data_IF_875252228676
#
_entry.id   IF_875252228676
#
_cell.length_a   1.000
_cell.length_b   1.000
_cell.length_c   1.000
_cell.angle_alpha   90.00
_cell.angle_beta   90.00
_cell.angle_gamma   90.00
#
_symmetry.space_group_name_H-M   'P 1'
#
loop_
_entity.id
_entity.type
_entity.pdbx_description
1 polymer ?
#
# COMPACT_ATOMS: atom_id res chain seq x y z
N UNK A 1 9.47 -7.69 100.17
CA UNK A 1 9.07 -6.19 100.63
C UNK A 1 9.69 -4.59 99.62
N UNK A 2 7.98 -4.54 99.75
CA UNK A 2 8.17 -3.17 99.03
C UNK A 2 8.58 -2.79 97.52
N UNK A 3 8.11 -2.92 96.66
CA UNK A 3 7.54 -2.17 95.49
C UNK A 3 8.39 -1.05 95.31
N UNK A 4 8.03 -0.59 93.80
CA UNK A 4 6.79 -0.03 92.87
C UNK A 4 7.21 1.19 92.42
N UNK A 5 7.78 0.89 90.89
CA UNK A 5 6.56 1.99 89.96
C UNK A 5 6.41 3.30 89.75
N UNK A 6 6.17 4.62 89.20
CA UNK A 6 6.90 4.26 88.02
C UNK A 6 6.37 5.83 87.20
N UNK A 7 6.79 6.10 86.30
CA UNK A 7 5.87 6.54 85.21
C UNK A 7 5.90 7.94 84.68
N UNK A 8 6.80 8.77 83.17
CA UNK A 8 6.36 9.82 82.49
C UNK A 8 5.96 10.83 82.30
N UNK A 9 7.09 11.53 81.41
CA UNK A 9 7.03 12.63 80.40
C UNK A 9 6.39 14.18 80.49
N UNK A 10 7.36 15.20 80.60
CA UNK A 10 6.47 15.92 78.88
C UNK A 10 7.82 16.99 78.35
N UNK A 11 7.70 16.79 77.30
CA UNK A 11 8.34 17.82 76.64
C UNK A 11 9.36 19.09 76.53
N UNK A 12 9.92 19.05 75.05
CA UNK A 12 10.07 20.16 74.00
C UNK A 12 11.34 20.84 74.70
N UNK A 13 12.15 21.44 73.56
CA UNK A 13 13.21 20.68 72.61
C UNK A 13 14.41 21.62 72.21
N UNK A 14 15.06 20.73 71.17
CA UNK A 14 15.63 21.86 70.12
C UNK A 14 17.24 21.76 70.37
N UNK A 15 18.53 21.46 69.58
CA UNK A 15 17.98 21.56 67.93
C UNK A 15 19.56 20.02 67.37
N UNK A 16 18.91 19.62 66.41
CA UNK A 16 19.25 18.80 65.16
C UNK A 16 20.01 19.47 64.21
N UNK A 17 21.43 19.65 63.91
CA UNK A 17 21.78 18.94 62.72
C UNK A 17 23.31 19.48 62.43
N UNK A 18 23.83 18.29 61.98
CA UNK A 18 24.88 17.44 61.67
C UNK A 18 25.15 16.36 60.74
N UNK A 19 24.68 15.06 61.08
CA UNK A 19 24.91 13.82 61.20
C UNK A 19 23.92 13.31 59.77
N UNK A 20 22.82 14.07 59.17
CA UNK A 20 22.09 12.68 58.26
C UNK A 20 22.25 12.87 56.20
N UNK A 21 23.63 13.90 56.36
CA UNK A 21 23.65 14.25 54.60
C UNK A 21 24.55 13.06 54.09
N UNK A 22 25.38 12.44 54.43
CA UNK A 22 25.88 11.00 54.12
C UNK A 22 25.06 9.93 53.68
N UNK A 23 24.28 9.15 54.02
CA UNK A 23 23.39 8.44 54.05
C UNK A 23 22.27 7.96 52.62
N UNK A 24 22.27 9.66 52.67
CA UNK A 24 21.09 10.01 51.69
C UNK A 24 21.73 9.64 49.52
N UNK A 25 22.82 9.70 50.29
CA UNK A 25 23.25 9.50 48.62
C UNK A 25 23.34 8.22 47.78
N UNK A 26 23.77 7.67 48.41
CA UNK A 26 24.30 6.26 48.20
C UNK A 26 22.94 5.59 47.60
N UNK A 27 21.89 5.56 48.79
CA UNK A 27 20.70 5.35 48.35
C UNK A 27 19.52 5.69 47.18
N UNK A 28 20.11 6.84 46.69
CA UNK A 28 19.48 7.83 45.46
C UNK A 28 19.80 6.92 44.11
N UNK A 29 21.31 6.40 44.39
CA UNK A 29 21.45 6.04 43.22
C UNK A 29 21.40 4.45 43.04
N UNK A 30 21.30 3.67 44.14
CA UNK A 30 20.29 2.38 43.78
C UNK A 30 19.04 2.05 43.30
N UNK A 31 18.67 3.16 43.20
CA UNK A 31 16.89 3.42 43.10
C UNK A 31 16.96 3.85 41.56
N UNK A 32 17.93 4.26 40.85
CA UNK A 32 17.62 4.76 39.69
C UNK A 32 18.27 3.26 38.90
N UNK A 33 18.70 2.16 39.44
CA UNK A 33 18.41 0.94 38.29
C UNK A 33 16.84 0.03 38.20
N UNK A 34 16.23 0.13 38.75
CA UNK A 34 14.74 -0.51 38.38
C UNK A 34 13.61 0.15 38.11
N UNK A 35 13.90 1.64 37.57
CA UNK A 35 12.79 2.02 36.25
C UNK A 35 13.50 1.62 34.78
N UNK A 36 13.36 0.20 34.88
CA UNK A 36 12.44 -0.29 33.74
C UNK A 36 11.43 0.69 33.46
N UNK A 37 11.20 1.93 33.19
CA UNK A 37 10.20 2.24 32.27
C UNK A 37 9.24 0.87 31.35
N UNK A 38 8.93 0.45 31.98
CA UNK A 38 7.98 -0.66 30.87
C UNK A 38 7.03 0.42 30.16
N UNK A 39 8.09 0.30 29.52
CA UNK A 39 7.88 1.32 27.78
C UNK A 39 6.14 0.41 27.81
N UNK A 40 5.17 0.51 27.15
CA UNK A 40 4.07 0.05 27.04
C UNK A 40 4.69 -0.86 25.83
N UNK A 41 4.66 -2.63 26.11
CA UNK A 41 5.14 -3.08 25.56
C UNK A 41 4.28 -2.85 23.84
N UNK A 42 4.63 -2.03 23.15
CA UNK A 42 4.11 -1.63 21.88
C UNK A 42 3.41 -3.31 21.21
N UNK A 43 2.26 -2.74 21.42
CA UNK A 43 1.26 -3.90 21.03
C UNK A 43 1.48 -3.89 19.53
N UNK A 44 1.82 -5.20 19.23
CA UNK A 44 2.35 -5.31 17.95
C UNK A 44 0.37 -5.70 16.93
N UNK A 45 0.43 -4.25 16.42
CA UNK A 45 -1.29 -3.86 15.70
C UNK A 45 -1.10 -4.73 14.55
N UNK A 46 -1.94 -5.72 14.15
CA UNK A 46 -2.15 -6.07 13.55
C UNK A 46 -2.31 -4.75 12.00
N UNK A 47 -1.34 -4.29 10.96
CA UNK A 47 -1.64 -3.43 10.53
C UNK A 47 -2.29 -4.10 8.78
N UNK A 48 -3.42 -3.58 8.11
CA UNK A 48 -4.22 -3.82 7.47
C UNK A 48 -3.91 -2.64 6.16
N UNK A 49 -3.40 -2.96 5.24
CA UNK A 49 -2.68 -1.90 3.99
C UNK A 49 -3.87 -2.64 2.91
N UNK A 50 -5.05 -2.33 2.92
CA UNK A 50 -5.98 -2.44 1.47
C UNK A 50 -6.04 -1.42 0.89
N UNK A 51 -6.75 -2.15 -1.00
CA UNK A 51 -6.69 -1.11 -1.61
C UNK A 51 -8.96 -0.91 -1.25
N UNK A 52 -9.30 -0.38 -1.70
CA UNK A 52 -10.69 -0.03 -1.94
C UNK A 52 -11.38 -1.03 -2.22
N UNK A 53 -11.83 -1.87 -1.59
CA UNK A 53 -12.49 -2.92 -2.67
C UNK A 53 -13.84 -2.88 -3.37
N UNK A 54 -14.63 -1.53 -3.09
CA UNK A 54 -15.70 -1.28 -3.97
C UNK A 54 -15.18 -0.60 -5.10
N UNK A 55 -14.16 0.11 -5.39
CA UNK A 55 -13.45 0.24 -6.52
C UNK A 55 -13.16 -0.89 -7.38
N UNK A 56 -13.41 -2.13 -7.30
CA UNK A 56 -12.56 -3.50 -7.96
C UNK A 56 -13.97 -3.97 -8.57
N UNK A 57 -13.54 -4.88 -9.87
CA UNK A 57 -14.62 -5.37 -10.77
C UNK A 57 -15.51 -6.54 -9.95
N UNK A 58 -15.76 -6.37 -10.36
CA UNK A 58 -17.44 -7.40 -10.12
C UNK A 58 -17.52 -8.89 -11.14
N UNK A 59 -16.21 -9.00 -11.99
CA UNK A 59 -16.62 -9.45 -12.82
C UNK A 59 -16.31 -11.63 -12.63
N UNK A 60 -17.30 -12.66 -12.82
CA UNK A 60 -17.13 -13.68 -12.90
C UNK A 60 -15.86 -14.93 -13.68
N UNK A 61 -15.49 -15.45 -12.96
CA UNK A 61 -14.76 -16.70 -14.03
C UNK A 61 -15.75 -17.21 -14.43
N UNK A 62 -15.47 -18.21 -15.63
CA UNK A 62 -16.76 -19.17 -16.47
C UNK A 62 -15.97 -20.72 -16.21
N UNK A 63 -17.11 -21.07 -16.80
CA UNK A 63 -17.21 -22.79 -16.77
C UNK A 63 -15.55 -23.18 -18.07
N UNK A 64 -15.72 -21.77 -18.61
CA UNK A 64 -14.36 -21.75 -19.28
C UNK A 64 -12.89 -22.12 -19.33
N UNK A 65 -13.08 -21.71 -17.89
CA UNK A 65 -11.40 -21.56 -17.13
C UNK A 65 -10.91 -20.12 -17.17
N UNK A 66 -11.20 -19.14 -17.68
CA UNK A 66 -10.73 -17.75 -18.38
C UNK A 66 -10.55 -16.82 -17.35
N UNK A 67 -10.02 -17.68 -16.02
CA UNK A 67 -9.93 -16.70 -14.56
C UNK A 67 -8.76 -15.66 -14.38
N UNK A 68 -7.84 -15.74 -15.39
CA UNK A 68 -6.96 -14.66 -15.81
C UNK A 68 -7.18 -13.66 -16.41
N UNK A 69 -8.11 -13.50 -17.25
CA UNK A 69 -8.97 -12.54 -17.74
C UNK A 69 -10.15 -11.66 -16.61
N UNK A 70 -10.85 -12.57 -16.45
CA UNK A 70 -11.44 -12.03 -14.98
C UNK A 70 -10.81 -11.47 -14.30
N UNK A 71 -9.53 -12.07 -13.73
CA UNK A 71 -8.99 -11.29 -12.49
C UNK A 71 -8.16 -10.24 -13.06
N UNK A 72 -7.84 -9.92 -14.58
CA UNK A 72 -7.14 -8.89 -14.78
C UNK A 72 -8.45 -7.49 -14.94
N UNK A 73 -9.30 -7.68 -15.75
CA UNK A 73 -10.29 -6.94 -16.07
C UNK A 73 -11.24 -6.33 -14.24
N UNK A 74 -11.07 -6.87 -12.95
CA UNK A 74 -11.28 -6.72 -11.69
C UNK A 74 -10.42 -5.50 -11.35
N UNK A 75 -9.27 -6.14 -11.76
CA UNK A 75 -8.08 -5.37 -11.43
C UNK A 75 -8.05 -3.82 -12.19
N UNK A 76 -8.40 -4.02 -13.44
CA UNK A 76 -8.28 -2.83 -14.06
C UNK A 76 -9.51 -1.65 -13.61
N UNK A 77 -10.65 -2.40 -13.39
CA UNK A 77 -11.36 -1.39 -12.93
C UNK A 77 -11.20 -0.78 -11.45
N UNK A 78 -10.20 -1.36 -11.09
CA UNK A 78 -9.56 -0.95 -9.34
C UNK A 78 -9.03 0.25 -10.26
N UNK A 79 -8.25 0.48 -11.13
CA UNK A 79 -7.42 1.61 -11.74
C UNK A 79 -8.30 2.33 -12.59
N UNK A 80 -9.19 1.96 -13.30
CA UNK A 80 -10.49 3.12 -13.96
C UNK A 80 -11.10 3.89 -12.73
N UNK A 81 -11.55 3.17 -11.59
CA UNK A 81 -11.91 3.95 -10.74
C UNK A 81 -11.37 4.46 -9.41
N UNK A 82 -10.07 4.07 -9.74
CA UNK A 82 -8.91 5.16 -8.08
C UNK A 82 -8.83 6.00 -9.34
N UNK A 83 -8.15 5.64 -10.54
CA UNK A 83 -7.54 6.86 -10.91
C UNK A 83 -8.44 7.42 -12.18
N UNK A 84 -9.68 7.90 -12.46
CA UNK A 84 -10.69 8.49 -13.69
C UNK A 84 -9.96 9.52 -14.60
N UNK A 85 -9.19 10.29 -13.89
CA UNK A 85 -8.48 11.36 -15.07
C UNK A 85 -7.19 10.87 -15.91
N UNK A 86 -6.67 9.40 -15.62
CA UNK A 86 -6.10 8.43 -16.45
C UNK A 86 -6.24 7.51 -17.30
N UNK A 87 -7.56 6.63 -16.62
CA UNK A 87 -8.34 5.88 -17.28
C UNK A 87 -9.26 5.35 -17.68
N UNK A 88 -10.11 6.72 -17.15
CA UNK A 88 -11.54 7.11 -18.28
C UNK A 88 -11.44 7.49 -19.41
N UNK A 89 -10.33 8.49 -19.31
CA UNK A 89 -9.78 9.56 -20.72
C UNK A 89 -9.48 8.35 -21.72
N UNK A 90 -8.63 7.34 -21.20
CA UNK A 90 -8.11 6.15 -22.50
C UNK A 90 -8.97 5.69 -22.14
N UNK A 91 -10.04 5.15 -21.60
CA UNK A 91 -11.17 4.00 -22.27
C UNK A 91 -10.14 2.55 -21.61
N UNK A 92 -9.33 2.49 -20.58
CA UNK A 92 -8.79 1.29 -20.27
C UNK A 92 -9.29 -0.06 -20.47
N UNK A 93 -10.78 0.49 -19.85
CA UNK A 93 -12.18 -0.51 -19.96
C UNK A 93 -13.24 0.36 -21.13
N UNK A 94 -14.21 -0.57 -21.49
CA UNK A 94 -15.15 -0.32 -22.69
C UNK A 94 -15.80 0.44 -21.94
N UNK A 95 -16.58 1.61 -22.03
CA UNK A 95 -17.86 2.51 -22.08
C UNK A 95 -18.53 3.03 -22.97
N UNK A 96 -19.66 1.85 -23.25
CA UNK A 96 -20.12 1.99 -24.24
C UNK A 96 -21.36 2.83 -24.24
N UNK A 97 -21.49 3.14 -23.73
CA UNK A 97 -22.74 4.48 -23.26
C UNK A 97 -22.09 6.57 -23.15
N UNK A 98 -20.81 6.03 -23.19
CA UNK A 98 -20.38 7.47 -22.82
C UNK A 98 -20.64 8.06 -21.20
N UNK A 99 -20.60 7.10 -20.32
CA UNK A 99 -21.77 7.93 -18.82
C UNK A 99 -20.00 8.12 -17.75
N UNK A 100 -18.84 7.59 -18.16
CA UNK A 100 -17.93 7.43 -17.16
C UNK A 100 -17.94 6.48 -16.12
N UNK A 101 -19.29 5.42 -16.31
CA UNK A 101 -19.22 4.60 -14.57
C UNK A 101 -19.11 3.50 -15.54
N UNK A 102 -18.52 2.35 -14.81
CA UNK A 102 -17.97 0.98 -15.16
C UNK A 102 -19.63 0.05 -15.13
N UNK A 103 -20.38 -0.66 -15.85
CA UNK A 103 -21.03 -1.49 -15.48
C UNK A 103 -20.57 -3.10 -15.88
N UNK A 104 -22.07 -3.86 -15.58
CA UNK A 104 -21.55 -5.08 -15.32
C UNK A 104 -21.42 -5.47 -16.41
N UNK A 105 -22.17 -5.08 -17.85
CA UNK A 105 -22.29 -5.50 -18.82
C UNK A 105 -21.31 -5.35 -19.71
N UNK A 106 -19.94 -3.68 -19.70
CA UNK A 106 -19.21 -3.59 -20.48
C UNK A 106 -18.14 -4.36 -19.49
N UNK A 107 -17.83 -4.40 -18.49
CA UNK A 107 -16.97 -5.10 -17.61
C UNK A 107 -16.83 -6.94 -18.16
N UNK A 108 -18.24 -7.45 -18.16
CA UNK A 108 -18.19 -8.58 -18.68
C UNK A 108 -17.79 -8.67 -20.31
N UNK A 109 -18.16 -7.51 -21.17
CA UNK A 109 -17.09 -7.51 -22.83
C UNK A 109 -15.54 -7.06 -22.49
N UNK A 110 -15.64 -6.36 -22.00
CA UNK A 110 -13.74 -6.14 -21.46
C UNK A 110 -13.14 -7.58 -21.20
N UNK A 111 -13.89 -8.26 -19.93
CA UNK A 111 -13.15 -10.08 -19.88
C UNK A 111 -13.56 -10.58 -20.88
N UNK A 112 -14.47 -10.78 -21.71
CA UNK A 112 -14.49 -11.87 -22.93
C UNK A 112 -13.87 -11.15 -23.96
N UNK A 113 -13.12 -9.92 -24.82
CA UNK A 113 -12.06 -9.37 -25.38
C UNK A 113 -11.04 -9.74 -25.15
N UNK A 114 -10.64 -9.72 -23.43
CA UNK A 114 -8.88 -10.17 -22.85
C UNK A 114 -9.13 -11.95 -23.18
N UNK A 115 -9.95 -12.30 -22.58
CA UNK A 115 -10.13 -13.72 -22.42
C UNK A 115 -9.89 -14.49 -24.30
N UNK A 116 -10.52 -13.78 -25.10
CA UNK A 116 -11.06 -14.33 -27.00
C UNK A 116 -9.86 -13.46 -27.81
N UNK A 117 -9.99 -12.05 -27.44
CA UNK A 117 -9.15 -11.79 -28.36
C UNK A 117 -10.14 -10.24 -28.60
N UNK A 118 -9.77 -9.30 -29.27
CA UNK A 118 -10.44 -8.10 -29.23
C UNK A 118 -9.45 -6.95 -30.88
N UNK A 119 -9.91 -6.04 -31.20
CA UNK A 119 -9.57 -5.44 -33.03
C UNK A 119 -8.79 -4.02 -31.89
N UNK A 120 -7.75 -3.70 -32.15
CA UNK A 120 -6.74 -3.08 -31.50
C UNK A 120 -7.96 -1.56 -32.34
N UNK A 121 -7.88 -1.03 -31.14
CA UNK A 121 -9.37 0.42 -31.44
C UNK A 121 -8.12 1.58 -32.21
N UNK A 122 -6.89 1.42 -31.93
CA UNK A 122 -5.64 2.35 -33.00
C UNK A 122 -5.13 2.23 -34.39
N UNK A 123 -4.79 0.64 -34.34
CA UNK A 123 -3.82 0.34 -35.28
C UNK A 123 -5.37 -0.65 -36.28
N UNK A 124 -6.39 -1.02 -36.13
CA UNK A 124 -7.14 -1.97 -36.56
C UNK A 124 -6.44 -3.34 -36.64
N UNK A 125 -5.35 -3.85 -35.77
CA UNK A 125 -4.95 -5.16 -36.30
C UNK A 125 -5.83 -6.15 -34.96
N UNK A 126 -6.11 -7.13 -35.15
CA UNK A 126 -6.59 -7.95 -34.08
C UNK A 126 -5.56 -8.37 -33.58
N UNK A 127 -5.92 -8.20 -31.87
CA UNK A 127 -5.42 -9.03 -30.85
C UNK A 127 -5.71 -10.50 -30.61
N UNK A 128 -5.31 -11.70 -30.33
CA UNK A 128 -5.35 -12.89 -30.07
C UNK A 128 -5.42 -12.36 -28.20
N UNK A 129 -6.76 -13.07 -27.55
CA UNK A 129 -7.09 -13.34 -26.30
C UNK A 129 -6.24 -14.33 -25.69
N UNK A 130 -5.62 -14.20 -24.47
CA UNK A 130 -5.46 -14.85 -23.31
C UNK A 130 -5.83 -16.44 -23.55
N UNK A 131 -7.13 -16.99 -23.89
CA UNK A 131 -7.75 -18.02 -24.49
C UNK A 131 -8.23 -18.30 -25.71
N UNK A 132 -7.65 -17.62 -26.72
CA UNK A 132 -7.84 -17.44 -28.36
C UNK A 132 -7.70 -19.02 -28.97
N UNK A 133 -8.18 -19.27 -29.77
CA UNK A 133 -7.90 -20.97 -30.86
C UNK A 133 -5.98 -21.08 -30.41
N UNK A 134 -6.04 -21.97 -30.08
CA UNK A 134 -4.08 -22.52 -29.50
C UNK A 134 -3.42 -21.82 -28.40
N UNK A 135 -4.31 -20.80 -27.88
CA UNK A 135 -3.64 -20.52 -26.24
C UNK A 135 -4.22 -21.51 -25.57
N UNK A 136 -3.93 -21.23 -24.12
CA UNK A 136 -4.10 -22.42 -22.92
C UNK A 136 -4.29 -21.19 -21.81
N UNK A 137 -3.45 -19.99 -21.78
CA UNK A 137 -3.73 -18.99 -20.61
C UNK A 137 -2.09 -19.58 -19.68
N UNK A 138 -1.62 -19.58 -21.00
CA UNK A 138 -0.03 -19.72 -19.84
C UNK A 138 0.51 -18.45 -19.56
N UNK A 139 1.32 -18.51 -18.39
CA UNK A 139 2.33 -17.20 -18.15
C UNK A 139 2.29 -16.27 -18.99
N UNK A 140 3.15 -16.75 -20.04
CA UNK A 140 3.88 -15.69 -21.25
C UNK A 140 2.19 -14.94 -22.24
N UNK A 141 1.13 -15.88 -22.34
CA UNK A 141 0.35 -15.22 -22.88
C UNK A 141 -0.49 -14.16 -22.37
N UNK A 142 -0.78 -14.76 -20.97
CA UNK A 142 -1.35 -13.48 -19.72
C UNK A 142 -0.71 -12.29 -19.72
N UNK A 143 0.69 -12.33 -20.18
CA UNK A 143 1.80 -11.08 -20.07
C UNK A 143 1.42 -10.42 -20.73
N UNK A 144 1.89 -11.09 -21.94
CA UNK A 144 1.84 -10.25 -23.32
C UNK A 144 0.22 -9.78 -23.84
N UNK A 145 -0.99 -10.37 -23.49
CA UNK A 145 -2.05 -9.58 -23.96
C UNK A 145 -2.89 -8.78 -22.68
N UNK A 146 -1.89 -8.81 -21.39
CA UNK A 146 -2.02 -7.34 -20.63
C UNK A 146 -1.04 -6.68 -21.46
N UNK A 147 -0.18 -6.42 -21.99
CA UNK A 147 0.64 -5.82 -22.03
C UNK A 147 -0.05 -5.29 -23.69
N UNK A 148 -0.52 -6.00 -24.33
CA UNK A 148 -0.96 -4.89 -25.78
C UNK A 148 -2.16 -4.75 -25.34
N UNK A 149 -3.08 -4.40 -24.10
CA UNK A 149 -4.19 -4.19 -24.18
C UNK A 149 -4.05 -2.59 -23.34
N UNK A 150 -2.59 -2.76 -22.38
CA UNK A 150 -2.65 -1.33 -22.19
C UNK A 150 -1.97 -0.09 -23.64
N UNK A 151 -0.98 -1.20 -24.20
CA UNK A 151 -0.39 -0.46 -25.60
C UNK A 151 -1.94 0.10 -26.50
N UNK A 152 -3.11 -0.60 -26.33
CA UNK A 152 -4.08 -0.63 -27.02
C UNK A 152 -5.17 0.31 -26.53
N UNK A 153 -5.49 0.18 -25.15
CA UNK A 153 -6.46 0.84 -24.25
C UNK A 153 -6.08 2.20 -23.71
N UNK A 154 -4.98 2.35 -23.13
CA UNK A 154 -3.98 3.22 -22.21
C UNK A 154 -2.78 3.64 -22.49
N UNK A 155 -2.68 3.85 -23.85
CA UNK A 155 -1.48 3.86 -24.09
C UNK A 155 -0.06 4.85 -22.97
N UNK A 156 0.89 4.13 -22.85
CA UNK A 156 1.72 5.38 -21.99
C UNK A 156 0.95 5.79 -20.66
N UNK A 157 0.55 5.48 -20.42
CA UNK A 157 -0.10 5.74 -18.98
C UNK A 157 0.16 5.13 -17.60
N UNK A 158 0.68 3.35 -17.93
CA UNK A 158 1.30 2.55 -17.15
C UNK A 158 2.47 2.19 -16.91
N UNK A 159 2.93 1.91 -16.14
CA UNK A 159 4.56 0.88 -16.13
C UNK A 159 3.97 -0.33 -15.98
N UNK A 160 4.29 -1.48 -16.65
CA UNK A 160 3.88 -2.55 -16.94
C UNK A 160 5.34 -3.12 -15.93
N UNK A 161 5.32 -4.51 -14.63
CA UNK A 161 6.10 -4.83 -14.71
C UNK A 161 5.77 -6.29 -13.92
N UNK A 162 6.44 -7.56 -13.26
CA UNK A 162 5.96 -8.59 -13.02
C UNK A 162 7.28 -9.30 -12.35
N UNK A 163 7.01 -10.36 -11.83
CA UNK A 163 7.64 -11.32 -11.06
C UNK A 163 7.12 -13.04 -11.49
N UNK A 164 7.96 -13.48 -12.04
CA UNK A 164 7.46 -14.92 -12.47
C UNK A 164 8.32 -16.05 -12.82
N UNK A 165 8.02 -17.11 -12.14
CA UNK A 165 9.06 -18.25 -12.43
C UNK A 165 8.94 -18.80 -13.80
N UNK A 166 9.49 -18.29 -14.85
CA UNK A 166 9.16 -18.72 -15.52
C UNK A 166 10.53 -18.33 -16.81
N UNK A 167 10.86 -18.66 -17.83
CA UNK A 167 12.20 -18.18 -18.77
C UNK A 167 10.93 -17.44 -20.01
N UNK A 168 11.23 -15.94 -19.56
CA UNK A 168 10.72 -14.79 -20.25
C UNK A 168 11.43 -14.40 -21.74
N UNK A 169 12.47 -14.67 -21.65
CA UNK A 169 13.78 -14.94 -22.81
C UNK A 169 12.21 -15.10 -23.94
N UNK A 170 12.17 -13.86 -25.04
CA UNK A 170 11.75 -14.21 -26.80
C UNK A 170 9.94 -13.72 -26.38
N UNK A 171 9.68 -13.34 -25.02
CA UNK A 171 8.01 -12.92 -24.30
C UNK A 171 8.60 -11.54 -24.96
N UNK A 172 7.02 -10.87 -25.50
CA UNK A 172 7.35 -9.20 -25.59
C UNK A 172 7.16 -8.85 -24.95
N UNK A 173 8.17 -7.85 -24.33
CA UNK A 173 8.55 -6.74 -23.37
C UNK A 173 9.06 -7.83 -21.59
N UNK A 174 9.34 -8.74 -22.31
CA UNK A 174 9.59 -10.14 -20.96
C UNK A 174 10.98 -9.57 -20.52
N UNK A 175 11.62 -8.43 -21.12
CA UNK A 175 12.49 -7.54 -20.22
C UNK A 175 11.96 -6.90 -18.53
N UNK A 176 10.96 -6.96 -18.94
CA UNK A 176 10.25 -6.03 -17.48
C UNK A 176 10.08 -6.94 -16.23
N UNK A 177 10.28 -8.47 -16.79
CA UNK A 177 9.62 -9.22 -15.84
C UNK A 177 11.31 -9.68 -15.71
N UNK A 178 10.94 -9.75 -14.09
CA UNK A 178 12.18 -10.65 -13.26
C UNK A 178 12.05 -12.11 -13.09
N UNK A 179 12.11 -13.26 -13.20
CA UNK A 179 12.29 -14.41 -13.47
C UNK A 179 13.14 -15.23 -11.94
N UNK A 180 11.97 -15.22 -11.06
CA UNK A 180 11.70 -15.66 -9.80
C UNK A 180 10.11 -16.17 -9.43
N UNK A 181 9.75 -16.83 -8.35
CA UNK A 181 8.94 -16.23 -7.86
C UNK A 181 8.27 -15.03 -7.17
N UNK A 182 7.39 -14.55 -7.18
CA UNK A 182 6.96 -13.22 -6.46
C UNK A 182 7.44 -13.16 -5.02
N UNK A 183 8.13 -12.08 -4.88
CA UNK A 183 8.35 -11.81 -3.33
C UNK A 183 7.42 -10.75 -2.56
N UNK A 184 7.36 -11.08 -1.14
CA UNK A 184 6.71 -9.88 -0.42
C UNK A 184 6.94 -8.64 -0.41
N UNK A 185 8.23 -8.22 -0.88
CA UNK A 185 9.01 -6.81 -0.87
C UNK A 185 8.47 -6.15 -2.34
N UNK A 186 8.18 -6.92 -3.17
CA UNK A 186 7.97 -6.60 -4.25
C UNK A 186 6.37 -6.65 -4.50
N UNK A 187 5.58 -7.27 -3.79
CA UNK A 187 4.00 -6.90 -3.73
C UNK A 187 3.69 -6.13 -2.80
N UNK A 188 4.52 -5.75 -1.86
CA UNK A 188 4.75 -4.39 -0.70
C UNK A 188 4.75 -2.75 -1.85
N UNK A 189 5.85 -3.07 -2.34
CA UNK A 189 6.12 -1.88 -3.30
C UNK A 189 4.90 -1.66 -4.20
N UNK A 190 4.22 -2.72 -4.82
CA UNK A 190 3.47 -2.65 -5.88
C UNK A 190 2.07 -1.96 -5.13
N UNK A 191 1.74 -2.50 -3.78
CA UNK A 191 0.47 -1.63 -2.79
C UNK A 191 0.88 -0.19 -2.86
N UNK A 192 1.91 -0.20 -2.31
CA UNK A 192 2.39 1.47 -1.75
C UNK A 192 2.08 2.37 -3.14
N UNK A 193 2.64 1.95 -4.07
CA UNK A 193 2.56 2.93 -5.24
C UNK A 193 1.46 2.61 -6.04
N UNK A 194 0.59 1.98 -5.37
CA UNK A 194 -1.21 2.21 -5.64
C UNK A 194 -1.48 1.45 -7.12
N UNK A 195 -0.51 0.20 -7.14
CA UNK A 195 -0.51 -0.61 -8.56
C UNK A 195 -1.36 -1.79 -8.61
N UNK A 196 -2.39 -2.16 -9.60
CA UNK A 196 -3.00 -2.48 -9.41
C UNK A 196 -2.13 -4.35 -9.64
N UNK A 197 -2.78 -5.47 -9.33
CA UNK A 197 -1.77 -6.51 -9.30
C UNK A 197 -2.06 -7.97 -9.79
N UNK A 198 -1.72 -8.58 -10.51
CA UNK A 198 -2.88 -9.76 -10.91
C UNK A 198 -1.57 -11.10 -10.41
N UNK A 199 -2.59 -11.80 -9.93
CA UNK A 199 -1.23 -12.97 -8.70
C UNK A 199 -1.92 -14.25 -9.55
N UNK A 200 -0.99 -15.27 -9.86
CA UNK A 200 -1.03 -16.50 -10.64
C UNK A 200 -0.40 -17.53 -9.99
N UNK A 201 -1.55 -17.94 -9.69
CA UNK A 201 -1.45 -19.34 -8.14
C UNK A 201 -1.45 -20.90 -8.58
N UNK A 202 -0.76 -21.60 -8.04
CA UNK A 202 -0.96 -23.12 -8.09
C UNK A 202 -1.07 -24.11 -7.21
N UNK A 203 -1.69 -25.10 -6.98
CA UNK A 203 -1.83 -25.92 -5.93
C UNK A 203 -0.43 -27.08 -5.96
N UNK A 204 -0.43 -27.25 -4.75
CA UNK A 204 1.14 -28.67 -4.55
C UNK A 204 0.52 -29.76 -4.75
N UNK A 205 -0.70 -29.95 -5.25
CA UNK A 205 -1.47 -30.93 -5.68
C UNK A 205 -0.87 -30.89 -7.23
N UNK A 206 -0.15 -31.97 -7.35
CA UNK A 206 0.12 -32.28 -8.95
C UNK A 206 -1.20 -32.30 -10.09
N UNK A 207 -1.12 -31.95 -11.16
CA UNK A 207 -2.83 -32.15 -11.71
C UNK A 207 -3.91 -31.65 -11.53
N UNK A 208 -3.95 -30.76 -10.47
CA UNK A 208 -4.92 -29.67 -10.08
C UNK A 208 -4.29 -28.73 -11.22
N UNK A 209 -5.63 -27.69 -11.49
CA UNK A 209 -5.72 -26.48 -12.56
C UNK A 209 -4.97 -25.62 -11.69
N UNK A 210 -4.00 -24.68 -11.83
CA UNK A 210 -4.01 -23.40 -11.26
C UNK A 210 -5.13 -22.43 -11.55
N UNK A 211 -5.01 -21.28 -10.96
CA UNK A 211 -5.87 -19.77 -10.58
C UNK A 211 -5.47 -18.55 -10.60
N UNK A 212 -6.28 -17.53 -10.86
CA UNK A 212 -5.68 -16.39 -11.19
C UNK A 212 -6.75 -15.47 -10.28
N UNK A 213 -6.02 -14.77 -9.29
CA UNK A 213 -6.51 -13.67 -8.49
C UNK A 213 -6.05 -12.62 -8.55
N UNK A 214 -6.47 -11.42 -7.62
CA UNK A 214 -6.06 -9.82 -8.14
C UNK A 214 -6.29 -9.48 -6.37
N UNK A 215 -4.70 -9.41 -6.30
CA UNK A 215 -4.52 -8.83 -5.02
C UNK A 215 -5.15 -7.45 -4.33
N UNK A 216 -5.73 -7.61 -2.89
CA UNK A 216 -6.38 -6.19 -2.49
C UNK A 216 -5.65 -5.88 -1.44
N UNK A 217 -4.79 -6.44 -0.64
CA UNK A 217 -4.64 -6.57 0.51
C UNK A 217 -3.34 -6.91 0.67
N UNK A 218 -2.76 -6.01 1.88
CA UNK A 218 -1.34 -6.93 2.86
C UNK A 218 -1.92 -6.66 4.17
N UNK A 219 -1.36 -7.39 4.80
CA UNK A 219 -1.43 -7.12 6.31
C UNK A 219 -0.48 -7.99 7.08
N UNK A 220 0.09 -7.06 7.97
CA UNK A 220 1.82 -7.97 8.68
C UNK A 220 1.11 -7.27 10.28
N UNK A 221 1.98 -8.04 11.34
CA UNK A 221 2.45 -7.50 12.78
C UNK A 221 3.46 -6.06 12.66
N UNK A 222 2.69 -4.81 13.20
CA UNK A 222 3.70 -3.80 13.22
C UNK A 222 4.16 -3.97 14.14
N UNK A 223 5.43 -4.74 14.19
CA UNK A 223 6.17 -4.25 15.52
C UNK A 223 6.80 -3.32 16.18
N UNK A 224 7.04 -2.48 15.27
CA UNK A 224 7.60 -1.07 15.99
C UNK A 224 6.68 0.37 15.68
N UNK A 225 5.77 0.07 15.12
CA UNK A 225 4.24 0.87 15.39
C UNK A 225 4.37 1.62 14.27
N UNK A 226 5.19 1.72 13.06
CA UNK A 226 5.53 3.05 12.11
C UNK A 226 4.31 2.80 10.92
N UNK A 227 3.24 1.77 11.02
CA UNK A 227 2.70 1.52 9.90
C UNK A 227 3.02 0.90 8.57
N UNK A 228 4.49 0.97 8.39
CA UNK A 228 4.99 0.14 7.33
C UNK A 228 5.52 -0.98 7.32
N UNK A 229 5.68 -2.01 6.59
CA UNK A 229 6.58 -3.37 6.44
C UNK A 229 8.10 -3.38 7.03
N UNK A 230 7.92 -3.54 7.73
CA UNK A 230 9.67 -4.47 7.88
C UNK A 230 9.94 -5.23 8.27
N UNK A 231 11.65 -5.68 7.29
CA UNK A 231 11.84 -7.43 7.60
C UNK A 231 11.63 -7.85 8.67
N UNK A 232 10.70 -9.17 8.98
CA UNK A 232 10.82 -10.21 10.23
C UNK A 232 9.29 -9.73 10.91
N UNK A 233 8.59 -8.64 10.74
CA UNK A 233 7.13 -8.13 10.70
C UNK A 233 6.18 -9.58 10.34
N UNK A 234 5.90 -10.63 11.03
CA UNK A 234 5.59 -11.49 10.67
C UNK A 234 3.91 -11.61 12.08
N UNK A 235 3.04 -12.17 11.75
CA UNK A 235 2.57 -13.21 10.23
C UNK A 235 1.85 -12.41 9.14
N UNK A 236 2.38 -12.47 8.25
CA UNK A 236 1.64 -12.21 7.15
C UNK A 236 0.84 -12.43 6.27
N UNK A 237 -0.16 -11.60 6.08
CA UNK A 237 -1.47 -11.87 5.33
C UNK A 237 -1.60 -11.25 4.07
N UNK A 238 -2.31 -12.05 2.97
CA UNK A 238 -2.79 -11.67 1.55
C UNK A 238 -4.40 -11.79 1.73
N UNK A 239 -4.88 -10.36 0.88
CA UNK A 239 -6.04 -10.18 1.03
C UNK A 239 -6.23 -10.46 -0.96
N UNK A 240 -7.00 -11.09 -1.51
CA UNK A 240 -7.54 -11.01 -2.84
C UNK A 240 -8.99 -11.12 -2.92
N UNK A 241 -8.94 -10.95 -4.09
CA UNK A 241 -10.60 -11.32 -5.10
C UNK A 241 -10.34 -12.08 -5.70
N UNK A 242 -11.39 -13.23 -5.67
CA UNK A 242 -10.91 -14.71 -6.46
C UNK A 242 -12.23 -14.14 -7.54
N UNK A 243 -11.82 -14.17 -8.72
CA UNK A 243 -13.24 -13.90 -9.65
C UNK A 243 -13.76 -15.07 -9.61
N UNK A 244 -13.82 -16.64 -9.21
CA UNK A 244 -15.15 -17.40 -8.82
C UNK A 244 -16.06 -17.11 -7.45
N UNK A 245 -15.94 -15.98 -7.23
CA UNK A 245 -16.72 -15.20 -6.12
C UNK A 245 -16.19 -13.60 -5.72
N UNK A 246 -16.38 -12.78 -7.29
CA UNK A 246 -15.70 -11.71 -7.26
C UNK A 246 -16.34 -10.62 -6.46
N UNK A 247 -17.58 -10.74 -5.33
CA UNK A 247 -17.92 -9.82 -4.53
C UNK A 247 -17.47 -10.14 -2.95
N UNK A 248 -16.32 -11.26 -3.06
CA UNK A 248 -16.14 -11.30 -2.12
C UNK A 248 -14.03 -11.11 -1.90
N UNK A 249 -13.85 -10.02 -0.82
CA UNK A 249 -12.67 -10.10 -0.74
C UNK A 249 -12.17 -11.27 0.86
N UNK A 250 -11.26 -11.91 0.12
CA UNK A 250 -10.77 -13.22 0.78
C UNK A 250 -9.06 -13.19 1.79
N UNK A 251 -9.05 -13.33 3.21
CA UNK A 251 -7.85 -12.73 3.10
C UNK A 251 -6.97 -14.35 3.57
N UNK A 252 -6.16 -14.66 3.87
CA UNK A 252 -5.25 -15.92 3.64
C UNK A 252 -3.99 -15.53 4.44
N UNK A 253 -3.48 -16.51 5.48
CA UNK A 253 -2.51 -16.70 5.98
C UNK A 253 -1.12 -16.72 4.92
N UNK A 254 0.07 -16.25 5.01
CA UNK A 254 1.07 -16.51 3.67
C UNK A 254 2.14 -16.92 4.75
N UNK A 255 2.49 -18.09 4.23
CA UNK A 255 3.97 -19.38 4.60
C UNK A 255 4.88 -19.02 3.78
N UNK A 256 6.10 -19.61 3.77
CA UNK A 256 6.89 -19.67 2.60
C UNK A 256 7.25 -21.05 2.65
N UNK A 257 7.49 -21.70 1.27
CA UNK A 257 7.92 -22.69 0.98
C UNK A 257 9.52 -23.05 0.32
N UNK A 258 10.06 -24.04 -0.44
CA UNK A 258 10.92 -23.83 -1.30
C UNK A 258 11.44 -22.79 -2.09
N UNK A 259 12.60 -22.02 -2.21
CA UNK A 259 13.11 -21.43 -2.88
C UNK A 259 12.25 -19.74 -2.30
N UNK A 260 11.65 -19.54 -1.40
CA UNK A 260 11.30 -18.68 -0.61
C UNK A 260 9.96 -18.12 -1.17
N UNK A 261 9.29 -19.31 -1.99
CA UNK A 261 7.98 -18.98 -2.43
C UNK A 261 6.94 -18.10 -1.90
N UNK A 262 6.40 -17.61 -1.55
CA UNK A 262 4.70 -17.37 -1.07
C UNK A 262 3.97 -18.64 -0.98
N UNK A 263 3.23 -19.04 -0.09
CA UNK A 263 2.36 -19.94 0.31
C UNK A 263 0.91 -19.60 0.72
N UNK A 264 -0.11 -20.45 0.35
CA UNK A 264 -1.63 -20.19 1.08
C UNK A 264 -2.48 -21.03 1.16
N UNK A 265 -3.32 -20.91 2.57
CA UNK A 265 -4.48 -22.36 2.22
C UNK A 265 -5.83 -21.64 1.29
N UNK A 266 -6.05 -22.33 0.26
CA UNK A 266 -7.14 -22.12 -0.46
C UNK A 266 -7.83 -22.01 0.29
N UNK A 267 -8.85 -21.14 0.27
CA UNK A 267 -10.46 -20.97 1.45
C UNK A 267 -11.37 -21.92 0.83
N UNK A 268 -11.63 -22.57 -0.60
CA UNK A 268 -12.55 -23.28 -0.69
C UNK A 268 -12.53 -24.91 -0.87
N UNK A 269 -11.38 -25.43 -0.89
CA UNK A 269 -10.70 -26.95 -0.82
C UNK A 269 -9.87 -26.98 0.45
N UNK A 270 -8.75 -26.02 1.06
CA UNK A 270 -8.08 -26.00 2.10
C UNK A 270 -6.71 -26.76 1.59
N UNK A 271 -6.08 -26.59 0.16
CA UNK A 271 -5.65 -27.04 -0.63
C UNK A 271 -4.53 -26.13 -0.48
N UNK A 272 -3.21 -26.48 0.03
CA UNK A 272 -2.10 -25.56 -0.12
C UNK A 272 -1.81 -25.02 -1.70
N UNK A 273 -2.04 -23.72 -2.17
CA UNK A 273 -1.45 -23.23 -3.10
C UNK A 273 0.32 -22.24 -3.22
N UNK A 274 0.91 -21.86 -3.67
CA UNK A 274 1.84 -21.35 -4.04
C UNK A 274 1.92 -20.35 -5.54
N UNK A 275 2.38 -18.85 -5.53
CA UNK A 275 2.15 -17.87 -6.54
C UNK A 275 3.60 -17.79 -6.79
N UNK A 276 3.24 -18.40 -8.51
CA UNK A 276 4.40 -18.63 -9.41
C UNK A 276 4.62 -17.02 -10.63
N UNK A 277 3.45 -16.33 -10.44
CA UNK A 277 3.42 -15.01 -10.94
C UNK A 277 3.10 -13.88 -10.15
N UNK A 278 3.32 -12.34 -10.43
CA UNK A 278 2.77 -11.37 -9.74
C UNK A 278 3.14 -10.65 -11.31
N UNK A 279 1.50 -10.03 -12.10
CA UNK A 279 2.10 -8.64 -12.84
C UNK A 279 1.58 -7.61 -11.91
N UNK A 280 1.93 -6.54 -12.31
CA UNK A 280 1.78 -5.18 -11.66
C UNK A 280 1.63 -4.35 -12.94
N UNK A 281 0.31 -3.54 -12.97
CA UNK A 281 0.31 -2.19 -13.79
C UNK A 281 0.22 -1.06 -12.79
N UNK A 282 1.34 -0.52 -12.37
CA UNK A 282 1.66 0.94 -11.66
C UNK A 282 1.09 1.99 -13.02
N UNK A 283 0.13 3.13 -12.09
CA UNK A 283 0.15 4.56 -12.99
C UNK A 283 1.13 4.85 -13.14
N UNK A 284 1.31 5.50 -14.09
CA UNK A 284 2.68 6.44 -14.43
C UNK A 284 2.58 7.84 -13.45
N UNK A 285 1.28 8.26 -13.08
CA UNK A 285 0.61 9.53 -12.40
C UNK A 285 0.82 8.86 -11.00
N UNK A 286 1.23 9.74 -9.49
CA UNK A 286 1.33 9.41 -8.64
C UNK A 286 0.19 10.05 -7.97
N UNK A 287 -0.53 9.37 -6.79
CA UNK A 287 -1.53 10.37 -5.69
C UNK A 287 -0.95 11.20 -5.66
N UNK A 288 -1.56 12.43 -5.54
CA UNK A 288 -1.08 14.00 -5.32
C UNK A 288 0.03 14.82 -6.58
N UNK A 289 0.34 13.95 -7.65
CA UNK A 289 1.20 14.61 -8.73
C UNK A 289 0.09 15.07 -9.70
N UNK A 290 -0.53 16.20 -9.63
CA UNK A 290 -1.84 16.64 -10.41
C UNK A 290 -1.04 17.20 -11.62
N UNK A 291 -0.11 17.53 -11.73
CA UNK A 291 0.97 17.97 -12.85
C UNK A 291 1.34 17.61 -13.72
N UNK A 292 1.28 16.05 -13.38
CA UNK A 292 1.40 14.58 -13.53
C UNK A 292 3.38 14.69 -14.62
N UNK A 293 4.28 15.28 -13.85
CA UNK A 293 5.27 15.25 -13.75
C UNK A 293 6.22 14.08 -13.16
N UNK A 294 5.52 13.34 -12.54
CA UNK A 294 6.10 12.15 -12.02
C UNK A 294 6.70 12.35 -10.82
N UNK A 295 6.47 13.77 -9.80
CA UNK A 295 6.68 14.06 -8.56
C UNK A 295 5.68 14.49 -8.04
N UNK A 296 5.63 14.41 -6.64
CA UNK A 296 4.73 15.02 -6.27
C UNK A 296 5.32 16.26 -5.08
N UNK A 297 4.87 17.43 -5.60
CA UNK A 297 5.51 18.54 -4.77
C UNK A 297 4.51 19.94 -4.63
N UNK A 298 5.26 20.94 -4.58
CA UNK A 298 4.82 22.21 -4.47
C UNK A 298 3.82 22.66 -5.50
N UNK A 299 4.31 22.76 -6.84
CA UNK A 299 3.44 22.07 -8.06
C UNK A 299 2.21 22.06 -8.15
N UNK A 300 2.14 20.81 -7.16
CA UNK A 300 0.80 19.88 -7.07
C UNK A 300 -0.31 20.74 -6.12
N UNK A 301 0.76 20.93 -5.00
CA UNK A 301 0.03 21.77 -3.82
C UNK A 301 -0.83 22.87 -4.24
N UNK A 302 -0.19 23.46 -5.31
CA UNK A 302 -0.63 24.67 -5.79
C UNK A 302 -1.88 24.32 -7.20
N UNK A 303 -1.78 23.50 -7.65
CA UNK A 303 -3.13 22.88 -8.64
C UNK A 303 -4.57 23.01 -7.52
N UNK A 304 -3.93 21.77 -6.41
CA UNK A 304 -5.24 21.55 -5.13
C UNK A 304 -5.50 22.70 -4.85
N UNK A 305 -4.77 23.52 -4.57
CA UNK A 305 -4.99 25.07 -3.59
C UNK A 305 -6.08 25.60 -4.61
N UNK A 306 -5.52 25.87 -5.86
CA UNK A 306 -6.66 26.58 -6.84
C UNK A 306 -7.73 26.02 -6.98
N UNK A 307 -8.46 24.58 -6.70
CA UNK A 307 -9.70 24.18 -7.00
C UNK A 307 -10.28 23.68 -5.44
N UNK A 308 -9.99 24.05 -4.18
CA UNK A 308 -10.16 23.87 -3.41
C UNK A 308 -12.05 24.22 -3.07
N UNK A 309 -12.41 22.82 -2.91
CA UNK A 309 -13.98 23.09 -2.85
C UNK A 309 -14.46 22.99 -4.32
N UNK A 310 -13.96 23.03 -5.33
CA UNK A 310 -14.48 22.57 -7.03
C UNK A 310 -15.32 21.24 -6.70
N UNK A 311 -16.56 21.43 -7.52
CA UNK A 311 -17.13 19.80 -7.49
C UNK A 311 -17.09 19.86 -8.99
N UNK A 312 -17.16 18.49 -9.63
CA UNK A 312 -16.71 17.92 -10.90
C UNK A 312 -15.11 18.00 -11.26
N UNK A 313 -14.66 18.21 -9.99
CA UNK A 313 -13.06 17.99 -10.08
C UNK A 313 -12.34 17.12 -11.10
N UNK A 314 -11.66 17.22 -11.60
CA UNK A 314 -10.43 16.49 -12.27
C UNK A 314 -9.15 15.99 -11.50
N UNK A 315 -8.59 15.05 -11.82
CA UNK A 315 -7.20 14.68 -11.47
C UNK A 315 -6.44 15.96 -11.60
N UNK A 316 -6.10 16.45 -12.72
CA UNK A 316 -5.59 17.47 -12.55
C UNK A 316 -5.75 18.84 -11.76
N UNK A 317 -6.82 18.81 -11.13
CA UNK A 317 -7.35 20.16 -10.59
C UNK A 317 -7.28 19.89 -8.89
N UNK A 318 -6.51 18.58 -8.31
CA UNK A 318 -6.32 18.05 -6.99
C UNK A 318 -7.65 17.11 -6.46
N UNK A 319 -8.37 16.27 -7.34
CA UNK A 319 -9.19 15.77 -7.18
C UNK A 319 -8.13 14.27 -7.07
N UNK A 320 -7.67 13.49 -5.71
CA UNK A 320 -6.96 12.25 -5.84
C UNK A 320 -7.45 11.11 -5.25
N UNK A 321 -9.08 11.53 -4.34
CA UNK A 321 -9.81 10.40 -3.73
C UNK A 321 -10.78 9.95 -4.69
N UNK A 322 -11.31 10.61 -5.97
CA UNK A 322 -12.01 10.75 -7.03
C UNK A 322 -13.37 10.75 -6.68
N UNK A 323 -13.79 11.32 -5.34
CA UNK A 323 -15.03 11.89 -5.24
C UNK A 323 -15.53 13.08 -5.27
N UNK A 324 -15.07 13.99 -6.71
CA UNK A 324 -15.64 14.74 -7.70
C UNK A 324 -14.94 15.77 -6.49
N UNK A 325 -14.69 15.98 -5.61
CA UNK A 325 -14.68 17.22 -4.97
C UNK A 325 -13.36 17.50 -4.35
N UNK A 326 -12.34 18.58 -4.46
CA UNK A 326 -11.06 18.78 -4.07
C UNK A 326 -11.45 19.25 -2.65
N UNK A 327 -10.78 18.42 -1.77
CA UNK A 327 -10.76 18.79 -0.31
C UNK A 327 -10.22 18.52 0.63
N UNK A 328 -9.71 17.93 1.63
CA UNK A 328 -8.93 17.84 2.80
C UNK A 328 -8.38 16.39 2.59
N UNK A 329 -9.03 15.26 1.86
CA UNK A 329 -8.59 14.25 1.82
C UNK A 329 -7.65 14.39 1.00
N UNK A 330 -8.25 15.14 -0.39
CA UNK A 330 -6.91 15.03 -1.44
C UNK A 330 -6.17 15.41 -1.04
N UNK A 331 -5.97 16.76 -0.11
CA UNK A 331 -4.40 17.45 0.56
C UNK A 331 -4.06 16.33 1.27
N UNK A 332 -4.51 15.45 2.35
CA UNK A 332 -4.65 14.40 3.21
C UNK A 332 -3.56 13.48 1.98
N UNK A 333 -3.72 12.82 0.47
CA UNK A 333 -2.94 11.94 -0.37
C UNK A 333 -1.66 12.50 -0.65
N UNK A 334 -1.80 14.01 -0.95
CA UNK A 334 -1.08 14.65 -1.64
C UNK A 334 0.25 14.69 -0.29
N UNK A 335 -0.35 14.96 0.62
CA UNK A 335 0.72 15.60 1.65
C UNK A 335 1.31 14.05 2.39
N UNK A 336 0.44 12.76 1.81
CA UNK A 336 0.99 11.62 2.94
C UNK A 336 1.87 11.06 1.33
N UNK A 337 1.83 11.53 -0.18
CA UNK A 337 2.87 11.06 -0.96
C UNK A 337 3.73 12.43 -1.13
N UNK A 338 3.75 13.20 -0.39
CA UNK A 338 4.75 14.73 -0.65
C UNK A 338 6.08 13.82 -1.26
N UNK A 339 6.72 13.96 -1.99
CA UNK A 339 8.11 14.60 -2.52
C UNK A 339 8.20 12.29 -3.22
N UNK A 340 7.31 12.20 -3.28
CA UNK A 340 6.93 10.74 -3.93
C UNK A 340 7.72 10.91 -5.22
N UNK A 341 8.49 10.14 -6.00
CA UNK A 341 8.69 10.31 -7.47
C UNK A 341 8.09 8.76 -8.17
N UNK A 342 7.67 9.12 -9.12
CA UNK A 342 7.41 7.71 -9.96
C UNK A 342 8.60 7.15 -10.32
N UNK A 343 9.29 6.52 -10.23
CA UNK A 343 10.41 5.37 -10.41
C UNK A 343 10.38 5.07 -11.80
N UNK A 344 9.52 5.53 -12.83
CA UNK A 344 8.70 5.08 -13.98
C UNK A 344 8.77 6.23 -15.05
N UNK A 345 8.37 7.12 -14.53
CA UNK A 345 8.15 8.68 -15.14
C UNK A 345 9.73 9.34 -15.67
N UNK A 346 9.93 9.03 -17.09
CA UNK A 346 10.67 9.38 -17.99
C UNK A 346 10.13 10.94 -18.12
N UNK A 347 10.50 12.06 -17.82
CA UNK A 347 10.34 13.16 -18.50
C UNK A 347 10.87 12.96 -19.89
N UNK A 348 10.73 14.22 -20.31
CA UNK A 348 11.57 14.54 -21.61
C UNK A 348 12.77 15.13 -21.13
N UNK A 349 13.69 14.63 -21.31
CA UNK A 349 15.39 14.83 -20.71
C UNK A 349 15.86 13.91 -19.30
N UNK A 350 16.13 13.26 -19.45
CA UNK A 350 16.80 11.97 -18.64
C UNK A 350 17.19 12.56 -17.00
N UNK A 351 16.79 11.99 -15.96
CA UNK A 351 17.30 11.82 -14.94
C UNK A 351 16.29 10.73 -13.93
N UNK A 352 16.96 9.34 -14.33
CA UNK A 352 16.46 8.54 -13.19
C UNK A 352 17.88 8.81 -12.95
N UNK A 353 17.36 8.59 -11.22
CA UNK A 353 18.52 8.60 -10.30
C UNK A 353 18.33 6.83 -10.12
N UNK A 354 19.07 6.23 -10.28
CA UNK A 354 19.72 4.95 -9.59
C UNK A 354 20.07 5.20 -8.15
N UNK A 355 19.38 5.04 -7.10
CA UNK A 355 19.80 4.80 -5.42
C UNK A 355 19.81 5.76 -4.86
N UNK A 356 19.10 5.49 -3.74
CA UNK A 356 19.46 6.41 -2.61
C UNK A 356 18.85 7.70 -2.26
N UNK A 357 18.01 8.81 -1.65
CA UNK A 357 17.89 8.12 0.03
C UNK A 357 16.69 8.61 0.76
N UNK A 358 16.80 7.96 2.10
CA UNK A 358 16.19 8.33 2.75
C UNK A 358 14.89 9.49 2.87
N UNK A 359 13.93 9.63 3.24
CA UNK A 359 12.44 10.39 4.22
C UNK A 359 13.87 11.51 4.61
N UNK A 360 13.78 12.75 4.09
CA UNK A 360 14.14 13.33 5.20
C UNK A 360 13.18 13.90 6.48
N UNK A 361 13.66 13.33 7.57
CA UNK A 361 12.21 13.65 8.77
C UNK A 361 12.11 15.01 8.84
N UNK A 362 11.21 15.27 8.78
CA UNK A 362 10.54 16.29 8.95
C UNK A 362 10.46 16.80 10.31
N UNK A 363 11.49 17.72 10.91
CA UNK A 363 11.32 18.04 12.18
C UNK A 363 10.04 18.55 12.77
N UNK A 364 9.44 18.13 13.52
CA UNK A 364 7.95 18.62 14.20
C UNK A 364 8.81 19.19 15.29
N UNK A 365 8.12 20.28 15.55
CA UNK A 365 8.46 21.87 16.06
C UNK A 365 8.59 20.90 17.73
N UNK A 366 9.24 20.78 18.07
CA UNK A 366 9.22 20.02 19.63
C UNK A 366 8.96 20.66 20.23
N UNK A 367 7.96 20.17 21.15
CA UNK A 367 6.73 21.41 22.13
C UNK A 367 7.54 21.47 23.65
N UNK A 368 9.16 20.97 23.64
CA UNK A 368 9.76 21.70 24.39
C UNK A 368 10.61 22.94 23.88
N UNK A 369 10.40 23.46 22.66
CA UNK A 369 10.46 25.38 22.46
C UNK A 369 9.67 25.96 22.90
N UNK A 370 8.68 25.55 22.79
CA UNK A 370 7.01 26.04 23.42
C UNK A 370 7.09 26.13 24.68
N UNK A 371 7.50 24.80 25.60
CA UNK A 371 7.20 25.07 26.80
C UNK A 371 8.41 26.08 27.33
N UNK A 372 9.59 25.94 27.20
CA UNK A 372 10.42 26.25 27.36
C UNK A 372 10.67 28.53 26.99
N UNK A 373 9.85 28.64 26.33
CA UNK A 373 9.31 30.19 25.91
C UNK A 373 8.25 30.26 26.94
N UNK A 374 7.47 29.86 26.93
CA UNK A 374 6.33 29.87 27.99
C UNK A 374 6.99 30.07 29.86
N UNK A 375 7.75 29.11 29.96
CA UNK A 375 8.28 29.15 31.34
C UNK A 375 9.40 30.52 31.29
N UNK A 376 10.23 31.43 30.29
CA UNK A 376 10.81 32.01 30.44
C UNK A 376 9.94 33.44 30.28
N UNK A 377 8.65 33.54 29.31
CA UNK A 377 7.87 34.48 29.67
C UNK A 377 7.33 34.64 31.17
N UNK A 378 6.96 33.47 31.65
CA UNK A 378 6.52 33.38 33.20
C UNK A 378 7.52 34.11 34.49
N UNK A 379 9.02 33.71 34.05
CA UNK A 379 9.63 34.55 34.85
C UNK A 379 10.60 35.67 34.40
N UNK A 380 10.40 36.52 33.47
CA UNK A 380 10.07 37.63 32.83
C UNK A 380 9.15 38.24 33.29
N UNK A 381 7.87 37.73 33.76
CA UNK A 381 6.39 38.92 34.05
C UNK A 381 6.94 39.02 35.75
N UNK A 382 7.59 38.47 36.30
CA UNK A 382 7.67 38.32 37.88
C UNK A 382 8.91 39.36 38.23
N UNK A 383 9.49 40.17 37.49
CA UNK A 383 10.38 41.29 37.94
C UNK A 383 9.76 43.01 37.45
N UNK A 384 8.82 43.12 37.37
CA UNK A 384 8.23 44.11 37.09
C UNK A 384 7.44 44.85 38.25
N UNK A 385 7.13 43.61 39.64
CA UNK A 385 6.53 44.48 40.41
C UNK A 385 7.55 44.52 41.65
N UNK A 386 8.20 45.81 41.81
CA UNK A 386 8.58 46.77 42.70
C UNK A 386 8.51 48.12 42.35
#
# INVERSE_FOLDING_TARGET
MACSIAEINSGHPSCNARRSVRCAVVLLLALCSTLVLAAPSLHAGVVYFEKDFSKMGNVPNTSQGICSAAANVNSFAFLWNQYPGIYDDTQLLPDSNGNKVLEDSELVAARTMMAFGWDSPISGVHRPGIYSSGNTGTAQQIWEQTYLWFEDFAPGTTALRGQVYAVTGGWLDGSLLERKYPRWDFLWDAMVDMADITLGIQPKVAGTEGHAVTLTGLAFDDLDGDGLWSLGETPLKIGYLDPNKPSVQTWADVTFGGGSRMEFTWWQTGTTYYVYRAYTETPLFIPGDANGDGIVDDLDAVALSKHWGMGSATWAMGDFDGDDIVGAKDAAILAGNWGRTSRYYVGGEGLAPEGTAAAAAVPEPSIGALLVGLLCLACFRRRGGR
#
